data_IF_242729440360
#
_entry.id   IF_242729440360
#
_cell.length_a   1.000
_cell.length_b   1.000
_cell.length_c   1.000
_cell.angle_alpha   90.00
_cell.angle_beta   90.00
_cell.angle_gamma   90.00
#
_symmetry.space_group_name_H-M   'P 1'
#
loop_
_entity.id
_entity.type
_entity.pdbx_description
1 polymer ?
#
# COMPACT_ATOMS: atom_id res chain seq x y z
N UNK A 1 34.61 4.02 -20.53
CA UNK A 1 34.73 4.18 -19.43
C UNK A 1 33.64 4.28 -18.66
N UNK A 2 33.67 2.78 -17.82
CA UNK A 2 32.04 2.19 -17.38
C UNK A 2 31.51 3.32 -16.26
N UNK A 3 30.16 3.84 -17.00
CA UNK A 3 29.25 4.69 -15.56
C UNK A 3 28.17 4.03 -14.75
N UNK A 4 28.23 2.68 -14.63
CA UNK A 4 27.35 1.80 -14.64
C UNK A 4 27.35 0.94 -13.17
N UNK A 5 28.05 1.69 -12.23
CA UNK A 5 27.75 1.53 -10.88
C UNK A 5 27.63 2.27 -9.63
N UNK A 6 27.15 3.23 -10.19
CA UNK A 6 26.85 4.25 -9.02
C UNK A 6 25.06 3.96 -8.48
N UNK A 7 24.68 4.06 -7.28
CA UNK A 7 23.36 3.91 -6.80
C UNK A 7 22.70 5.34 -7.25
N UNK A 8 21.49 4.79 -7.92
CA UNK A 8 20.59 6.32 -8.64
C UNK A 8 20.39 6.97 -7.33
N UNK A 9 20.25 8.41 -7.29
CA UNK A 9 20.08 9.46 -6.53
C UNK A 9 18.38 9.25 -5.94
N UNK A 10 18.17 10.13 -5.11
CA UNK A 10 16.61 9.69 -4.92
C UNK A 10 15.38 10.45 -6.40
N UNK A 11 16.30 11.48 -6.47
CA UNK A 11 15.73 12.31 -7.58
C UNK A 11 15.74 11.17 -9.03
N UNK A 12 16.43 10.29 -9.15
CA UNK A 12 16.36 10.17 -10.17
C UNK A 12 15.36 8.48 -9.90
N UNK A 13 15.66 8.12 -8.75
CA UNK A 13 14.36 7.09 -8.53
C UNK A 13 13.17 7.36 -8.71
N UNK A 14 12.56 9.04 -8.31
CA UNK A 14 11.18 9.68 -8.83
C UNK A 14 11.35 9.29 -10.14
N UNK A 15 12.21 9.72 -11.17
CA UNK A 15 11.87 10.06 -12.07
C UNK A 15 11.51 8.67 -13.38
N UNK A 16 12.37 7.68 -12.38
CA UNK A 16 11.92 6.27 -12.70
C UNK A 16 10.79 5.54 -12.80
N UNK A 17 10.33 6.14 -11.71
CA UNK A 17 8.96 5.61 -11.30
C UNK A 17 8.01 6.40 -11.98
N UNK A 18 8.20 7.54 -12.23
CA UNK A 18 7.04 8.43 -12.94
C UNK A 18 7.00 7.77 -14.69
N UNK A 19 8.22 7.34 -14.99
CA UNK A 19 8.25 6.74 -16.37
C UNK A 19 7.52 5.39 -16.35
N UNK A 20 7.38 4.58 -15.50
CA UNK A 20 6.84 3.50 -15.48
C UNK A 20 5.52 3.71 -15.73
N UNK A 21 5.12 4.78 -14.17
CA UNK A 21 3.72 5.07 -14.50
C UNK A 21 3.12 5.77 -15.60
N UNK A 22 3.66 6.41 -16.66
CA UNK A 22 3.38 7.05 -17.82
C UNK A 22 3.34 5.88 -18.99
N UNK A 23 4.34 4.61 -18.70
CA UNK A 23 4.03 3.40 -19.51
C UNK A 23 2.94 2.68 -19.26
N UNK A 24 2.62 2.36 -17.94
CA UNK A 24 1.14 1.95 -17.42
C UNK A 24 0.07 2.28 -18.36
N UNK A 25 -0.06 4.05 -18.33
CA UNK A 25 -0.85 4.42 -19.29
C UNK A 25 -1.33 3.71 -20.72
N UNK A 26 -0.28 3.19 -20.83
CA UNK A 26 -0.45 2.63 -22.25
C UNK A 26 -1.29 1.24 -22.45
N UNK A 27 -1.85 1.06 -21.13
CA UNK A 27 -3.24 -0.11 -20.89
C UNK A 27 -4.68 0.43 -20.82
N UNK A 28 -4.72 0.78 -22.10
CA UNK A 28 -5.94 1.56 -22.12
C UNK A 28 -7.18 0.50 -22.10
N UNK A 29 -7.59 -0.36 -21.38
CA UNK A 29 -8.66 -1.13 -21.46
C UNK A 29 -8.34 -1.91 -20.26
N UNK A 30 -8.92 -3.15 -19.46
CA UNK A 30 -8.83 -3.32 -18.51
C UNK A 30 -8.13 -5.10 -19.15
N UNK A 31 -7.25 -5.66 -18.45
CA UNK A 31 -5.95 -6.84 -18.48
C UNK A 31 -5.96 -7.26 -17.10
N UNK A 32 -5.48 -8.20 -17.32
CA UNK A 32 -5.49 -9.29 -16.23
C UNK A 32 -3.68 -9.65 -16.16
N UNK A 33 -3.33 -9.88 -14.91
CA UNK A 33 -1.98 -9.76 -13.65
C UNK A 33 -2.23 -11.36 -13.39
N UNK A 34 -1.40 -11.88 -12.77
CA UNK A 34 -0.96 -13.09 -12.08
C UNK A 34 -0.12 -12.47 -10.60
N UNK A 35 -0.74 -12.59 -9.37
CA UNK A 35 -0.06 -12.03 -8.07
C UNK A 35 -0.31 -13.59 -7.22
N UNK A 36 0.81 -13.98 -7.07
CA UNK A 36 0.61 -15.44 -6.04
C UNK A 36 0.14 -16.28 -6.61
N UNK A 37 0.20 -16.90 -7.65
CA UNK A 37 -1.01 -18.03 -8.31
C UNK A 37 -2.13 -17.75 -8.80
N UNK A 38 -2.39 -16.16 -8.70
CA UNK A 38 -4.09 -16.04 -8.57
C UNK A 38 -4.38 -14.49 -9.96
N UNK A 39 -5.64 -14.85 -10.77
CA UNK A 39 -5.57 -13.79 -11.53
C UNK A 39 -6.15 -12.52 -10.59
N UNK A 40 -5.73 -11.53 -10.85
CA UNK A 40 -6.67 -10.19 -11.52
C UNK A 40 -6.87 -9.36 -12.47
N UNK A 41 -7.93 -8.71 -12.03
CA UNK A 41 -8.39 -7.65 -12.92
C UNK A 41 -7.39 -6.38 -12.90
N UNK A 42 -6.64 -5.82 -13.80
CA UNK A 42 -6.22 -4.44 -13.75
C UNK A 42 -6.81 -3.32 -14.35
N UNK A 43 -7.38 -2.54 -14.20
CA UNK A 43 -8.07 -1.36 -14.85
C UNK A 43 -7.00 -0.07 -15.14
N UNK A 44 -7.29 0.56 -16.43
CA UNK A 44 -6.80 1.95 -16.70
C UNK A 44 -6.81 3.15 -15.33
N UNK A 45 -5.55 3.82 -15.18
CA UNK A 45 -5.62 4.54 -13.96
C UNK A 45 -5.69 3.72 -12.97
N UNK A 46 -5.32 2.27 -12.87
CA UNK A 46 -4.32 1.54 -11.38
C UNK A 46 -3.39 1.34 -11.57
N UNK A 47 -2.83 1.25 -10.19
CA UNK A 47 -1.76 0.54 -10.31
C UNK A 47 -1.80 -0.62 -10.34
N UNK A 48 -0.59 -1.11 -11.02
CA UNK A 48 -0.51 -2.85 -11.69
C UNK A 48 0.87 -3.30 -10.91
N UNK A 49 0.48 -4.61 -10.47
CA UNK A 49 1.33 -5.37 -10.75
C UNK A 49 2.27 -5.75 -11.21
N UNK A 50 1.36 -5.53 -12.55
CA UNK A 50 2.32 -5.93 -13.76
C UNK A 50 4.03 -5.20 -14.47
N UNK A 51 3.90 -3.66 -13.36
CA UNK A 51 4.80 -2.84 -13.66
C UNK A 51 5.67 -2.58 -12.30
N UNK A 52 5.17 -2.92 -11.27
CA UNK A 52 5.70 -2.93 -9.88
C UNK A 52 5.31 -4.23 -8.77
N UNK A 53 6.70 -4.66 -8.40
CA UNK A 53 6.66 -5.90 -7.70
C UNK A 53 6.04 -6.23 -6.18
N UNK A 54 6.21 -4.78 -5.54
CA UNK A 54 6.08 -4.68 -3.94
C UNK A 54 4.64 -5.13 -3.70
N UNK A 55 3.45 -5.09 -4.32
CA UNK A 55 2.34 -5.77 -4.50
C UNK A 55 2.19 -7.40 -3.98
N UNK A 56 3.27 -8.10 -5.35
CA UNK A 56 3.13 -9.32 -4.66
C UNK A 56 3.87 -9.57 -3.27
N UNK A 57 5.11 -8.77 -2.99
CA UNK A 57 5.70 -9.07 -1.55
C UNK A 57 4.91 -9.08 -0.64
N UNK A 58 4.23 -7.90 -0.88
CA UNK A 58 3.29 -7.05 0.46
C UNK A 58 2.23 -8.38 0.86
N UNK A 59 1.76 -8.29 -0.47
CA UNK A 59 0.40 -9.39 -0.26
C UNK A 59 0.91 -11.18 0.34
N UNK A 60 2.07 -11.37 0.15
CA UNK A 60 2.98 -12.64 0.52
C UNK A 60 3.80 -12.86 2.17
N UNK A 61 3.80 -11.59 2.43
CA UNK A 61 4.62 -11.61 3.65
C UNK A 61 3.99 -10.64 5.09
N UNK A 62 2.74 -10.15 4.20
CA UNK A 62 1.82 -9.68 5.53
C UNK A 62 1.08 -10.23 6.44
N UNK A 63 1.73 -10.23 7.60
CA UNK A 63 1.78 -11.23 8.52
C UNK A 63 0.00 -11.40 9.00
N UNK A 64 -0.65 -12.20 8.59
CA UNK A 64 -2.10 -12.34 8.50
C UNK A 64 -2.51 -13.31 9.59
N UNK A 65 -3.04 -13.04 10.61
CA UNK A 65 -3.88 -13.92 11.51
C UNK A 65 -5.18 -14.57 11.20
N UNK A 66 -5.57 -16.29 11.71
CA UNK A 66 -6.41 -16.11 11.06
C UNK A 66 -7.59 -15.87 12.04
N UNK A 67 -8.74 -15.59 11.17
CA UNK A 67 -9.71 -14.75 12.19
C UNK A 67 -10.38 -13.30 12.24
N UNK A 68 -8.94 -12.86 11.66
CA UNK A 68 -8.85 -10.97 12.24
C UNK A 68 -9.48 -10.42 11.16
N UNK A 69 -10.05 -9.17 11.31
CA UNK A 69 -10.58 -8.42 11.10
C UNK A 69 -9.87 -7.30 10.35
N UNK A 70 -9.57 -7.23 9.01
CA UNK A 70 -8.20 -6.11 8.47
C UNK A 70 -8.89 -4.95 7.59
N UNK A 71 -8.22 -3.54 8.04
CA UNK A 71 -8.42 -2.30 7.23
C UNK A 71 -7.34 -2.25 6.13
N UNK A 72 -7.69 -2.26 5.18
CA UNK A 72 -6.65 -1.76 4.06
C UNK A 72 -6.59 -0.68 3.63
N UNK A 73 -5.63 0.39 3.26
CA UNK A 73 -6.04 1.74 2.84
C UNK A 73 -5.13 1.93 1.50
N UNK A 74 -5.77 2.11 0.81
CA UNK A 74 -5.44 1.91 -0.98
C UNK A 74 -5.23 1.04 -1.32
N UNK A 75 -5.81 0.04 -1.65
CA UNK A 75 -5.97 -1.50 -1.94
C UNK A 75 -5.53 -1.29 -3.40
N UNK A 76 -5.68 -0.59 -4.28
CA UNK A 76 -5.37 -0.51 -5.90
C UNK A 76 -6.59 -1.79 -6.54
N UNK A 77 -5.70 -2.46 -6.72
CA UNK A 77 -6.81 -3.44 -7.10
C UNK A 77 -7.32 -4.94 -6.69
N UNK A 78 -7.06 -4.62 -4.95
CA UNK A 78 -7.46 -5.62 -3.51
C UNK A 78 -6.72 -6.83 -3.85
N UNK A 79 -5.52 -6.90 -4.66
CA UNK A 79 -4.80 -8.28 -4.40
C UNK A 79 -4.18 -8.42 -3.21
N UNK A 80 -3.54 -7.29 -2.15
CA UNK A 80 -3.37 -8.03 -0.83
C UNK A 80 -5.03 -8.08 -0.13
N UNK A 81 -5.62 -7.05 -0.16
CA UNK A 81 -6.90 -7.52 0.52
C UNK A 81 -7.56 -8.77 -0.18
N UNK A 82 -7.23 -9.19 -1.37
CA UNK A 82 -7.96 -10.75 -1.17
C UNK A 82 -7.06 -11.99 -0.86
N UNK A 83 -5.86 -11.51 -0.98
CA UNK A 83 -4.75 -12.38 -0.63
C UNK A 83 -4.92 -12.08 1.02
N UNK A 84 -5.23 -11.55 1.62
CA UNK A 84 -5.30 -11.57 3.25
C UNK A 84 -6.67 -12.60 3.80
N UNK A 85 -7.98 -12.45 2.81
CA UNK A 85 -8.90 -13.91 3.30
C UNK A 85 -8.46 -14.75 2.28
N UNK A 86 -7.55 -14.68 1.78
CA UNK A 86 -7.49 -16.53 1.70
C UNK A 86 -5.63 -16.93 2.54
N UNK A 87 -5.35 -16.18 3.66
CA UNK A 87 -4.76 -16.34 4.26
C UNK A 87 -5.22 -16.18 5.71
N UNK A 88 -6.61 -16.38 5.52
CA UNK A 88 -7.38 -16.68 6.84
C UNK A 88 -7.71 -15.43 7.70
N UNK A 89 -7.65 -14.31 6.99
CA UNK A 89 -8.37 -12.97 7.45
C UNK A 89 -10.03 -13.46 7.26
N UNK A 90 -10.44 -13.20 7.97
CA UNK A 90 -12.29 -13.49 8.31
C UNK A 90 -13.02 -12.33 7.19
N UNK A 91 -12.87 -10.95 7.78
CA UNK A 91 -13.33 -10.14 7.25
C UNK A 91 -12.20 -8.80 6.49
N UNK A 92 -12.20 -8.60 5.33
CA UNK A 92 -11.52 -6.96 4.68
C UNK A 92 -12.33 -6.15 4.44
N UNK A 93 -12.01 -4.75 5.32
CA UNK A 93 -12.32 -3.40 4.54
C UNK A 93 -11.46 -2.85 4.02
N UNK A 94 -11.32 -2.34 2.67
CA UNK A 94 -10.71 -1.35 2.08
C UNK A 94 -11.37 -0.28 1.78
N UNK A 95 -10.34 0.80 1.81
CA UNK A 95 -10.72 2.10 1.57
C UNK A 95 -9.67 2.44 0.29
N UNK A 96 -10.19 3.07 -0.74
CA UNK A 96 -9.25 3.93 -1.76
C UNK A 96 -9.69 5.51 -1.80
N UNK A 97 -9.07 6.19 -2.37
CA UNK A 97 -9.44 7.43 -2.52
C UNK A 97 -9.79 7.49 -4.19
N UNK A 98 -8.88 6.91 -5.02
CA UNK A 98 -9.12 6.57 -6.20
C UNK A 98 -10.44 6.00 -6.84
N UNK A 99 -11.45 6.94 -7.17
CA UNK A 99 -12.86 5.81 -7.67
C UNK A 99 -12.62 4.55 -8.65
N UNK A 100 -11.55 4.45 -9.77
CA UNK A 100 -11.32 3.48 -10.74
C UNK A 100 -10.15 2.49 -9.80
N UNK A 101 -10.05 2.81 -8.98
CA UNK A 101 -9.27 1.47 -8.14
C UNK A 101 -10.41 0.84 -6.93
N UNK A 102 -11.25 2.00 -6.21
CA UNK A 102 -12.93 1.43 -6.08
C UNK A 102 -13.48 0.56 -6.54
N UNK A 103 -13.49 0.84 -7.96
CA UNK A 103 -14.52 0.22 -9.01
C UNK A 103 -13.19 -1.29 -9.58
N UNK A 104 -12.16 -1.32 -9.77
CA UNK A 104 -11.27 -2.41 -9.87
C UNK A 104 -11.14 -3.40 -8.77
N UNK A 105 -11.00 -3.16 -7.37
CA UNK A 105 -10.79 -3.95 -6.16
C UNK A 105 -12.63 -4.98 -5.81
N UNK A 106 -13.28 -3.80 -6.58
CA UNK A 106 -14.94 -4.32 -6.76
C UNK A 106 -14.97 -5.47 -7.76
N UNK A 107 -14.27 -5.40 -9.05
CA UNK A 107 -14.38 -6.51 -10.10
C UNK A 107 -13.75 -7.54 -9.74
N UNK A 108 -12.55 -7.25 -9.11
CA UNK A 108 -11.41 -8.60 -8.49
C UNK A 108 -12.46 -9.50 -7.06
N UNK A 109 -13.07 -8.75 -6.20
CA UNK A 109 -14.34 -9.23 -5.34
C UNK A 109 -14.85 -9.85 -5.80
N UNK A 110 -15.59 -9.44 -6.78
CA UNK A 110 -16.76 -10.40 -7.96
C UNK A 110 -15.72 -11.68 -8.89
N UNK A 111 -14.83 -11.51 -9.30
CA UNK A 111 -14.37 -12.26 -9.65
C UNK A 111 -13.45 -13.59 -9.17
N UNK A 112 -13.60 -13.42 -7.41
CA UNK A 112 -12.81 -14.33 -6.63
C UNK A 112 -13.88 -14.78 -5.80
N UNK A 113 -14.99 -14.49 -6.03
CA UNK A 113 -16.59 -14.50 -5.57
C UNK A 113 -16.26 -14.22 -4.30
N UNK A 114 -15.91 -13.07 -3.08
CA UNK A 114 -15.41 -12.80 -2.02
C UNK A 114 -16.60 -11.86 -1.59
N UNK A 115 -17.36 -11.66 -2.32
CA UNK A 115 -18.70 -10.77 -1.73
C UNK A 115 -19.06 -11.06 -0.21
N UNK A 116 -19.02 -10.17 0.49
CA UNK A 116 -19.29 -10.76 1.66
C UNK A 116 -18.26 -10.57 3.16
N UNK A 117 -16.73 -11.11 2.14
CA UNK A 117 -15.59 -11.34 2.94
C UNK A 117 -14.93 -9.86 2.57
N UNK A 118 -15.05 -8.88 1.44
CA UNK A 118 -14.06 -7.58 1.36
C UNK A 118 -15.31 -7.27 0.89
N UNK A 119 -15.13 -5.82 0.81
CA UNK A 119 -15.95 -4.59 1.01
C UNK A 119 -14.93 -3.68 0.64
N UNK A 120 -15.47 -3.37 -0.40
CA UNK A 120 -14.39 -1.70 -1.07
C UNK A 120 -15.11 -0.49 -0.66
N UNK A 121 -14.42 0.43 0.11
CA UNK A 121 -15.29 2.16 -0.53
C UNK A 121 -14.33 2.87 -1.15
N UNK A 122 -15.28 4.12 -1.04
CA UNK A 122 -14.71 5.20 -1.77
C UNK A 122 -14.40 5.91 -0.83
N UNK A 123 -13.02 6.61 -0.35
CA UNK A 123 -12.89 7.85 0.96
C UNK A 123 -11.16 8.09 0.76
N UNK A 124 -11.32 9.15 1.53
CA UNK A 124 -9.88 9.26 1.75
C UNK A 124 -9.34 8.90 3.20
N UNK A 125 -8.44 8.07 3.63
CA UNK A 125 -8.08 7.24 4.69
C UNK A 125 -9.06 6.58 5.38
N UNK A 126 -9.16 6.85 6.53
CA UNK A 126 -9.90 6.76 7.35
C UNK A 126 -11.95 7.14 7.36
N UNK A 127 -12.26 8.49 6.17
CA UNK A 127 -13.32 9.33 6.30
C UNK A 127 -14.44 8.17 6.12
N UNK A 128 -14.56 6.96 5.26
CA UNK A 128 -15.55 6.21 5.25
C UNK A 128 -15.83 4.93 6.21
N UNK A 129 -14.72 5.18 7.34
CA UNK A 129 -15.50 4.51 8.50
C UNK A 129 -15.95 5.13 9.05
N UNK A 130 -17.01 3.80 9.61
CA UNK A 130 -18.36 4.43 10.74
C UNK A 130 -17.48 4.50 12.46
N UNK A 131 -17.92 5.48 12.92
CA UNK A 131 -17.52 6.23 14.11
C UNK A 131 -16.95 4.86 15.27
N UNK A 132 -17.50 3.52 15.17
CA UNK A 132 -17.65 2.52 16.05
C UNK A 132 -16.57 1.50 15.29
N UNK A 133 -15.89 1.59 14.23
CA UNK A 133 -15.52 0.65 12.96
C UNK A 133 -13.89 0.18 13.48
N UNK A 134 -13.86 -0.46 14.33
CA UNK A 134 -12.11 -0.99 14.79
C UNK A 134 -11.81 -2.43 13.77
N UNK A 135 -10.32 -2.61 13.64
CA UNK A 135 -10.08 -3.65 13.08
C UNK A 135 -8.84 -4.56 14.18
N UNK A 136 -8.63 -5.51 13.97
CA UNK A 136 -7.04 -6.71 14.25
C UNK A 136 -5.90 -6.17 13.90
N UNK A 137 -6.09 -5.69 12.86
CA UNK A 137 -5.35 -5.05 11.73
C UNK A 137 -5.98 -3.90 10.32
N UNK A 138 -4.61 -3.24 10.99
CA UNK A 138 -4.68 -1.80 9.65
C UNK A 138 -3.27 -1.92 9.11
N UNK A 139 -3.86 -1.60 7.71
CA UNK A 139 -2.38 -1.96 6.62
C UNK A 139 -2.69 -1.05 5.43
N UNK A 140 -1.72 -0.62 5.74
CA UNK A 140 -0.95 0.49 4.29
C UNK A 140 0.11 0.30 3.43
N UNK A 141 0.24 -0.46 2.31
CA UNK A 141 1.37 -0.32 1.51
C UNK A 141 1.47 1.41 0.94
N UNK A 142 2.08 2.02 1.79
CA UNK A 142 1.69 3.66 1.41
C UNK A 142 2.50 3.80 0.60
N UNK A 143 2.00 5.17 -0.05
CA UNK A 143 2.98 5.38 -1.21
C UNK A 143 4.38 6.05 -1.10
N UNK A 144 5.69 5.54 -1.52
CA UNK A 144 6.88 5.54 -0.69
C UNK A 144 7.16 7.09 -1.29
N UNK A 145 7.40 7.68 -2.42
CA UNK A 145 7.29 8.61 -2.93
C UNK A 145 7.08 10.02 -2.27
N UNK A 146 8.29 10.50 -1.72
CA UNK A 146 8.25 11.97 -1.16
C UNK A 146 8.38 12.90 -2.52
N UNK A 147 7.90 14.03 -2.08
CA UNK A 147 7.45 15.23 -3.22
C UNK A 147 7.31 16.62 -3.00
N UNK A 148 7.82 17.74 -2.89
CA UNK A 148 7.61 18.71 -2.77
C UNK A 148 6.15 19.66 -3.89
N UNK A 149 6.00 18.89 -4.85
CA UNK A 149 4.57 19.44 -5.53
C UNK A 149 3.27 19.36 -4.58
N UNK A 150 2.84 20.15 -4.36
CA UNK A 150 1.04 20.10 -3.55
C UNK A 150 -0.07 18.66 -4.13
N UNK A 151 0.15 19.34 -5.38
CA UNK A 151 -0.86 17.75 -6.47
C UNK A 151 -0.12 17.30 -7.53
N UNK A 152 -0.96 15.83 -7.57
CA UNK A 152 -0.36 14.90 -8.34
C UNK A 152 -1.71 13.93 -9.17
N UNK A 153 -1.75 13.98 -10.13
CA UNK A 153 -2.75 13.11 -10.76
C UNK A 153 -3.23 11.69 -9.89
N UNK A 154 -4.60 11.14 -9.80
CA UNK A 154 -4.71 10.36 -9.12
C UNK A 154 -4.06 8.82 -9.00
N UNK A 155 -3.73 8.58 -10.46
CA UNK A 155 -2.78 7.16 -10.40
C UNK A 155 -1.58 7.58 -10.07
N UNK A 156 -0.80 8.90 -9.95
CA UNK A 156 0.60 9.11 -9.63
C UNK A 156 0.46 9.48 -7.44
N UNK A 157 -0.90 9.67 -7.24
CA UNK A 157 -1.34 9.13 -5.58
C UNK A 157 -0.64 7.72 -5.22
N UNK A 158 -0.58 6.51 -5.96
CA UNK A 158 -0.64 5.42 -6.09
C UNK A 158 1.05 5.13 -5.09
N UNK A 159 1.85 5.86 -5.68
CA UNK A 159 3.54 5.80 -5.38
C UNK A 159 3.73 7.16 -4.61
N UNK A 160 3.08 8.30 -4.52
CA UNK A 160 3.70 9.89 -4.43
C UNK A 160 2.36 9.78 -2.99
N UNK A 161 3.05 10.72 -2.37
CA UNK A 161 2.48 11.60 -0.99
C UNK A 161 3.46 12.81 -0.97
N UNK A 162 2.03 14.07 -1.79
CA UNK A 162 2.68 15.26 -1.60
C UNK A 162 3.60 15.78 -0.55
N UNK A 163 4.32 15.62 0.44
CA UNK A 163 5.36 16.11 2.06
C UNK A 163 4.50 15.25 2.62
N UNK A 164 4.44 14.28 2.56
CA UNK A 164 4.35 12.71 2.92
C UNK A 164 2.81 13.11 4.15
N UNK A 165 1.92 14.13 3.64
CA UNK A 165 0.16 14.29 4.50
C UNK A 165 -0.25 13.54 5.03
N UNK A 166 -0.56 12.50 3.74
CA UNK A 166 -1.64 11.12 3.89
C UNK A 166 -1.23 10.00 4.97
N UNK A 167 0.46 10.25 4.76
CA UNK A 167 0.94 9.15 5.52
C UNK A 167 1.25 10.04 6.81
N UNK A 168 1.49 10.98 7.16
CA UNK A 168 1.21 11.68 8.33
C UNK A 168 -0.01 11.54 8.79
N UNK A 169 -0.80 11.24 8.33
CA UNK A 169 -2.42 11.37 8.77
C UNK A 169 -2.45 9.92 8.81
N UNK A 170 -2.24 8.68 8.35
CA UNK A 170 -2.09 7.71 8.80
C UNK A 170 -1.74 7.33 10.34
N UNK A 171 -0.73 7.63 10.02
CA UNK A 171 0.17 7.19 11.36
C UNK A 171 -0.63 7.87 12.46
N UNK A 172 -0.90 9.23 13.03
CA UNK A 172 -1.40 10.14 14.14
C UNK A 172 -3.22 9.13 13.85
N UNK A 173 -3.81 8.65 13.70
CA UNK A 173 -5.30 8.45 13.21
C UNK A 173 -5.31 6.82 13.19
N UNK A 174 -4.77 6.07 12.80
CA UNK A 174 -4.82 4.55 12.85
C UNK A 174 -5.23 4.05 14.46
N UNK A 175 -4.55 4.55 15.08
CA UNK A 175 -4.86 3.95 16.70
C UNK A 175 -6.61 3.91 17.12
N UNK A 176 -6.71 4.88 16.52
CA UNK A 176 -8.12 5.22 16.76
C UNK A 176 -9.51 4.23 16.26
N UNK A 177 -8.46 3.07 15.32
CA UNK A 177 -9.69 2.39 14.70
C UNK A 177 -9.19 1.14 15.20
N UNK A 178 -8.36 0.83 16.03
CA UNK A 178 -7.73 -0.28 16.59
C UNK A 178 -9.07 -0.79 17.48
N UNK A 179 -9.34 -2.54 17.48
CA UNK A 179 -9.51 -3.26 18.46
C UNK A 179 -8.39 -3.32 19.33
N UNK A 180 -8.92 -3.94 20.92
CA UNK A 180 -8.12 -4.03 21.76
C UNK A 180 -6.67 -5.21 21.62
N UNK A 181 -5.74 -4.91 21.60
CA UNK A 181 -4.56 -5.56 21.39
C UNK A 181 -4.35 -5.55 19.56
N UNK A 182 -4.81 -4.86 18.76
CA UNK A 182 -4.80 -4.79 17.40
C UNK A 182 -3.72 -3.86 17.19
N UNK A 183 -2.86 -4.23 15.81
CA UNK A 183 -1.96 -4.09 14.77
C UNK A 183 -1.96 -2.63 13.77
N UNK A 184 -1.20 -1.71 14.31
CA UNK A 184 -0.59 -0.78 12.53
C UNK A 184 0.09 -0.92 12.21
N UNK A 185 0.01 -1.55 10.81
CA UNK A 185 1.20 -2.32 9.71
C UNK A 185 1.55 -1.24 8.74
N UNK A 186 2.41 -1.25 7.98
CA UNK A 186 3.06 0.04 6.96
C UNK A 186 3.64 -0.84 6.52
N UNK A 187 3.70 -0.95 4.64
CA UNK A 187 4.49 -1.04 4.17
C UNK A 187 5.12 -0.21 3.58
N UNK A 188 6.69 -0.34 3.03
CA UNK A 188 6.99 1.06 3.24
C UNK A 188 8.24 0.44 2.29
N UNK A 189 9.22 1.24 1.78
CA UNK A 189 10.44 1.17 1.19
C UNK A 189 11.41 2.34 1.29
N UNK A 190 12.38 1.65 2.53
CA UNK A 190 13.64 2.46 2.66
C UNK A 190 14.34 3.23 1.87
N UNK A 191 14.47 2.27 0.43
CA UNK A 191 15.26 2.72 -0.71
C UNK A 191 14.58 3.83 -1.56
N UNK A 192 13.59 3.80 -1.73
CA UNK A 192 12.02 4.90 -2.95
C UNK A 192 12.17 6.57 -1.64
N UNK A 193 11.37 5.42 -0.34
CA UNK A 193 11.20 6.51 0.55
C UNK A 193 12.21 7.62 1.69
N UNK A 194 11.34 8.51 2.22
CA UNK A 194 12.29 9.21 3.03
C UNK A 194 11.82 8.64 4.82
N UNK A 195 12.47 7.27 5.25
CA UNK A 195 12.62 7.26 6.48
C UNK A 195 12.74 8.02 7.60
N UNK A 196 13.47 9.31 7.39
CA UNK A 196 13.54 9.90 8.38
C UNK A 196 12.63 10.89 8.53
N UNK A 197 11.58 11.14 7.75
CA UNK A 197 10.66 11.94 7.58
C UNK A 197 9.11 10.96 8.31
N UNK A 198 9.54 9.43 7.68
CA UNK A 198 8.63 8.82 8.70
C UNK A 198 8.34 8.59 9.76
N UNK A 199 9.61 8.55 10.43
CA UNK A 199 10.16 8.94 11.96
C UNK A 199 9.51 9.12 12.62
N UNK A 200 9.52 10.50 12.64
CA UNK A 200 9.68 11.70 12.84
C UNK A 200 8.13 11.89 13.13
N UNK A 201 7.32 11.38 12.32
CA UNK A 201 5.69 11.59 12.80
C UNK A 201 5.20 10.26 13.38
N UNK A 202 5.91 8.96 13.47
CA UNK A 202 5.82 7.63 14.31
C UNK A 202 5.97 8.36 15.74
N UNK A 203 7.29 9.31 15.72
CA UNK A 203 8.02 10.07 17.05
C UNK A 203 6.42 10.89 17.69
N UNK A 204 6.32 12.09 16.99
CA UNK A 204 4.88 12.63 17.28
C UNK A 204 4.03 12.37 17.26
N UNK A 205 3.76 10.61 17.14
CA UNK A 205 2.60 10.36 17.52
C UNK A 205 2.64 9.25 18.90
N UNK A 206 3.91 9.39 19.46
CA UNK A 206 4.45 8.44 20.80
C UNK A 206 4.32 7.03 20.54
N UNK A 207 4.73 6.59 19.19
CA UNK A 207 5.02 4.88 18.64
C UNK A 207 6.36 5.35 18.28
N UNK A 208 6.61 3.91 18.07
CA UNK A 208 8.12 3.14 17.80
C UNK A 208 7.30 2.68 16.76
N UNK A 209 8.75 2.23 15.47
CA UNK A 209 8.87 1.35 14.47
C UNK A 209 9.42 -0.02 14.67
N UNK A 210 8.81 -0.99 14.80
CA UNK A 210 9.61 -2.62 14.59
C UNK A 210 9.20 -3.30 13.55
N UNK A 211 10.65 -3.27 12.67
CA UNK A 211 10.48 -4.11 11.39
C UNK A 211 10.24 -5.69 11.66
N UNK A 212 9.17 -5.96 10.89
CA UNK A 212 8.33 -7.41 10.99
C UNK A 212 9.16 -7.90 9.77
N UNK A 213 9.29 -7.58 8.96
CA UNK A 213 9.95 -8.28 7.57
C UNK A 213 10.81 -7.18 6.64
N UNK A 214 11.36 -7.53 5.95
CA UNK A 214 11.81 -6.75 4.94
C UNK A 214 12.37 -7.57 3.88
N UNK A 215 12.54 -7.35 2.60
CA UNK A 215 13.04 -8.06 1.16
C UNK A 215 13.41 -7.16 0.40
N UNK A 216 14.87 -7.40 -0.32
CA UNK A 216 14.79 -6.74 -1.81
C UNK A 216 14.68 -7.45 -3.18
N UNK A 217 14.87 -6.17 -4.01
CA UNK A 217 15.03 -6.82 -5.14
C UNK A 217 15.57 -7.54 -5.51
N UNK A 218 15.30 -8.25 -6.86
CA UNK A 218 16.90 -8.70 -7.71
C UNK A 218 16.81 -8.03 -8.80
N UNK A 219 17.31 -6.90 -8.63
CA UNK A 219 17.62 -6.00 -9.57
C UNK A 219 19.60 -5.17 -9.20
N UNK A 220 19.65 -5.12 -10.29
CA UNK A 220 21.46 -3.74 -10.69
C UNK A 220 21.36 -2.99 -9.31
N UNK A 221 19.82 -2.29 -8.96
CA UNK A 221 20.28 -1.64 -7.94
C UNK A 221 19.30 -2.28 -7.25
N UNK A 222 19.08 -3.18 -6.10
CA UNK A 222 18.26 -3.64 -4.98
C UNK A 222 17.59 -2.55 -4.38
N UNK A 223 15.91 -2.95 -4.51
CA UNK A 223 14.84 -1.45 -3.66
C UNK A 223 14.62 -2.46 -2.57
N UNK A 224 14.59 -2.21 -1.21
CA UNK A 224 14.60 -2.45 -0.01
C UNK A 224 12.73 -2.49 0.15
N UNK A 225 11.71 -3.28 0.36
CA UNK A 225 10.79 -3.26 0.87
C UNK A 225 10.41 -3.76 2.13
N UNK A 226 9.94 -2.90 3.53
CA UNK A 226 10.02 -3.07 4.77
C UNK A 226 8.37 -3.31 5.00
N UNK A 227 8.02 -3.91 6.08
CA UNK A 227 6.84 -3.85 6.34
C UNK A 227 7.17 -3.13 8.18
N UNK A 228 6.87 -2.47 8.46
CA UNK A 228 7.19 -2.37 10.05
C UNK A 228 5.39 -2.24 10.85
N UNK A 229 5.64 -2.49 12.04
CA UNK A 229 4.77 -2.11 13.12
C UNK A 229 4.57 -1.19 13.79
N UNK A 230 3.75 0.30 13.84
CA UNK A 230 3.67 1.13 14.68
C UNK A 230 3.36 0.85 15.83
N UNK A 231 4.10 0.75 17.06
CA UNK A 231 4.01 0.71 18.09
C UNK A 231 3.48 1.59 19.56
N UNK A 232 2.91 1.57 20.11
CA UNK A 232 3.20 2.57 21.52
C UNK A 232 4.53 2.94 22.23
N UNK A 233 5.16 3.96 22.38
CA UNK A 233 6.44 3.93 23.33
C UNK A 233 6.42 3.44 24.49
N UNK A 234 7.29 2.67 25.07
CA UNK A 234 7.07 1.82 26.53
C UNK A 234 8.38 2.97 27.20
#
# INVERSE_FOLDING_TARGET
MNSSNQKPTYREYIEGTRRILEKSKDEAKPYKVMVLGREFIVHPNVFSPKYFHDTALFAENLPVQEGEEMLEIGPGTGAISLTAIYKGAKKVVAIDVNPDAVKNTQANIELHNMAGKVEVRQGNIFESLKPDEKFDTIFWNTPFGFIEQDEVPDLEKAVYDPHYKSTERFIKEAKEHLKKGGRVLIGFSTTLGRLDLLQNFVDEADLSLRLLYEVESEEIHPVKFEIFEALPKK
#
